data_IF_878855365848
#
_entry.id   IF_878855365848
#
_cell.length_a   1.000
_cell.length_b   1.000
_cell.length_c   1.000
_cell.angle_alpha   90.00
_cell.angle_beta   90.00
_cell.angle_gamma   90.00
#
_symmetry.space_group_name_H-M   'P 1'
#
loop_
_entity.id
_entity.type
_entity.pdbx_description
1 polymer ?
#
# COMPACT_ATOMS: atom_id res chain seq x y z
N UNK A 1 -5.43 -20.33 -8.92
CA UNK A 1 -4.97 -19.75 -9.89
C UNK A 1 -5.93 -18.76 -10.67
N UNK A 2 -5.41 -17.53 -11.22
CA UNK A 2 -5.93 -16.57 -11.70
C UNK A 2 -5.71 -16.33 -13.09
N UNK A 3 -6.44 -16.98 -14.14
CA UNK A 3 -6.07 -16.96 -15.12
C UNK A 3 -5.76 -15.37 -16.16
N UNK A 4 -4.42 -15.20 -17.01
CA UNK A 4 -4.42 -14.12 -17.98
C UNK A 4 -4.67 -12.46 -17.08
N UNK A 5 -3.86 -12.25 -16.10
CA UNK A 5 -4.23 -11.17 -15.05
C UNK A 5 -3.35 -9.87 -15.70
N UNK A 6 -2.55 -10.17 -16.73
CA UNK A 6 -2.37 -9.11 -17.68
C UNK A 6 -2.95 -8.80 -18.72
N UNK A 7 -4.08 -9.09 -18.76
CA UNK A 7 -5.16 -8.91 -19.57
C UNK A 7 -6.66 -8.98 -19.06
N UNK A 8 -6.02 -8.32 -17.51
CA UNK A 8 -7.30 -7.76 -16.65
C UNK A 8 -8.05 -6.33 -17.21
N UNK A 9 -9.57 -6.75 -17.03
CA UNK A 9 -10.23 -5.33 -17.24
C UNK A 9 -11.09 -4.74 -16.34
N UNK A 10 -12.20 -3.69 -16.44
CA UNK A 10 -12.98 -3.43 -15.28
C UNK A 10 -14.02 -4.70 -15.47
N UNK A 11 -14.84 -5.18 -14.35
CA UNK A 11 -16.18 -5.07 -14.59
C UNK A 11 -16.96 -5.03 -15.60
N UNK A 12 -18.42 -5.41 -15.70
CA UNK A 12 -19.30 -4.96 -16.35
C UNK A 12 -20.47 -5.40 -15.21
N UNK A 13 -21.33 -4.41 -15.09
CA UNK A 13 -22.50 -4.81 -14.63
C UNK A 13 -23.96 -4.29 -15.44
N UNK A 14 -24.09 -5.42 -15.22
CA UNK A 14 -25.58 -5.37 -15.76
C UNK A 14 -26.63 -5.24 -14.72
N UNK A 15 -27.22 -3.74 -15.40
CA UNK A 15 -28.29 -3.28 -14.01
C UNK A 15 -29.78 -3.35 -14.00
N UNK A 16 -30.67 -3.96 -13.23
CA UNK A 16 -31.78 -4.02 -13.60
C UNK A 16 -32.71 -3.09 -12.97
N UNK A 17 -33.86 -3.02 -13.30
CA UNK A 17 -35.00 -1.93 -13.58
C UNK A 17 -35.45 -2.21 -11.32
N UNK A 18 -35.45 -2.75 -11.22
CA UNK A 18 -35.14 -3.67 -9.62
C UNK A 18 -34.04 -2.74 -8.30
N UNK A 19 -33.08 -3.13 -9.00
CA UNK A 19 -31.70 -1.65 -8.27
C UNK A 19 -30.96 -3.69 -8.25
N UNK A 20 -31.76 -4.79 -9.49
CA UNK A 20 -29.89 -5.62 -8.65
C UNK A 20 -29.28 -6.04 -9.71
N UNK A 21 -27.92 -6.07 -9.52
CA UNK A 21 -27.19 -5.94 -10.88
C UNK A 21 -26.75 -7.40 -10.84
N UNK A 22 -25.92 -7.30 -12.22
CA UNK A 22 -25.60 -8.93 -12.99
C UNK A 22 -23.93 -8.53 -12.80
N UNK A 23 -23.03 -8.97 -12.53
CA UNK A 23 -21.79 -8.36 -12.33
C UNK A 23 -20.65 -9.53 -13.33
N UNK A 24 -20.37 -9.03 -14.57
CA UNK A 24 -20.00 -10.37 -14.94
C UNK A 24 -17.93 -8.93 -15.86
N UNK A 25 -17.91 -10.21 -16.97
CA UNK A 25 -16.33 -9.03 -17.49
C UNK A 25 -16.51 -9.49 -19.22
N UNK A 26 -15.64 -8.86 -19.45
CA UNK A 26 -15.22 -9.02 -21.29
C UNK A 26 -15.26 -10.54 -21.53
N UNK A 27 -15.73 -11.19 -22.64
CA UNK A 27 -15.49 -12.25 -23.14
C UNK A 27 -13.82 -12.54 -22.94
N UNK A 28 -13.18 -13.64 -22.70
CA UNK A 28 -11.91 -13.58 -23.15
C UNK A 28 -10.72 -12.65 -22.43
N UNK A 29 -11.12 -11.81 -21.23
CA UNK A 29 -10.34 -10.94 -20.60
C UNK A 29 -10.04 -12.26 -19.67
N UNK A 30 -8.96 -11.58 -19.22
CA UNK A 30 -8.05 -12.01 -17.56
C UNK A 30 -8.89 -12.02 -16.36
N UNK A 31 -8.96 -12.39 -15.21
CA UNK A 31 -8.97 -12.61 -14.24
C UNK A 31 -10.42 -13.13 -13.72
N UNK A 32 -11.27 -13.18 -12.71
CA UNK A 32 -12.31 -14.02 -12.19
C UNK A 32 -13.33 -12.94 -11.80
N UNK A 33 -14.73 -13.19 -11.93
CA UNK A 33 -16.31 -12.93 -11.21
C UNK A 33 -16.30 -13.62 -10.59
N UNK A 34 -16.63 -14.27 -8.72
CA UNK A 34 -16.99 -15.02 -8.31
C UNK A 34 -17.70 -14.00 -7.20
N UNK A 35 -18.40 -14.66 -6.52
CA UNK A 35 -18.92 -14.10 -5.39
C UNK A 35 -18.17 -13.83 -4.43
N UNK A 36 -16.75 -14.70 -3.96
CA UNK A 36 -15.71 -13.65 -3.27
C UNK A 36 -15.42 -12.57 -3.58
N UNK A 37 -14.90 -12.36 -5.30
CA UNK A 37 -14.35 -11.05 -5.34
C UNK A 37 -15.42 -9.80 -5.56
N UNK A 38 -15.95 -10.34 -6.03
CA UNK A 38 -17.40 -9.12 -5.38
C UNK A 38 -18.13 -9.08 -4.14
N UNK A 39 -17.59 -9.93 -2.92
CA UNK A 39 -18.07 -9.39 -2.04
C UNK A 39 -16.66 -8.19 -1.42
N UNK A 40 -15.82 -8.66 -1.66
CA UNK A 40 -14.34 -7.89 -1.25
C UNK A 40 -14.71 -6.59 -1.87
N UNK A 41 -15.15 -6.34 -3.20
CA UNK A 41 -15.24 -5.40 -3.58
C UNK A 41 -15.99 -4.43 -3.23
N UNK A 42 -17.43 -4.89 -2.87
CA UNK A 42 -18.47 -4.11 -2.05
C UNK A 42 -17.79 -3.06 -0.95
N UNK A 43 -16.89 -4.36 -0.18
CA UNK A 43 -16.56 -3.77 1.12
C UNK A 43 -15.60 -2.97 1.13
N UNK A 44 -14.72 -2.92 -0.39
CA UNK A 44 -13.67 -2.27 -0.20
C UNK A 44 -13.44 -0.85 0.37
N UNK A 45 -12.69 -0.51 0.94
CA UNK A 45 -12.73 0.86 1.68
C UNK A 45 -13.95 1.35 2.07
N UNK A 46 -14.84 0.84 2.67
CA UNK A 46 -15.91 1.25 3.61
C UNK A 46 -16.26 0.67 4.69
N UNK A 47 -15.82 1.90 5.69
CA UNK A 47 -15.74 1.83 7.29
C UNK A 47 -17.17 1.04 7.99
N UNK A 48 -18.21 1.56 7.32
CA UNK A 48 -19.26 0.78 8.47
C UNK A 48 -20.50 0.34 6.76
N UNK A 49 -20.43 -0.98 6.34
CA UNK A 49 -21.41 -1.15 5.40
C UNK A 49 -23.17 -0.76 5.25
N UNK A 50 -23.05 -0.89 6.97
CA UNK A 50 -25.09 -0.34 7.71
C UNK A 50 -24.83 1.15 7.41
N UNK A 51 -23.70 1.73 6.62
CA UNK A 51 -24.03 3.77 6.85
C UNK A 51 -22.83 4.17 5.71
N UNK A 52 -23.30 3.73 4.63
CA UNK A 52 -22.10 4.49 3.43
C UNK A 52 -22.83 5.71 2.79
N UNK A 53 -22.10 6.80 3.05
CA UNK A 53 -23.00 8.36 2.72
C UNK A 53 -23.07 8.37 1.05
N UNK A 54 -23.63 8.82 0.84
CA UNK A 54 -23.83 9.35 -0.76
C UNK A 54 -24.43 10.13 -0.64
N UNK A 55 -24.39 11.06 -2.01
CA UNK A 55 -25.46 12.60 -2.10
C UNK A 55 -26.36 12.43 -1.40
N UNK A 56 -27.20 11.47 -2.06
CA UNK A 56 -28.39 11.21 -1.95
C UNK A 56 -29.37 10.26 -1.10
N UNK A 57 -28.57 9.06 -0.90
CA UNK A 57 -28.66 8.59 0.29
C UNK A 57 -27.91 8.15 1.52
N UNK A 58 -28.00 7.37 2.49
CA UNK A 58 -27.48 6.54 3.17
C UNK A 58 -27.55 5.09 2.75
N UNK A 59 -26.85 4.18 1.75
CA UNK A 59 -26.64 3.07 1.50
C UNK A 59 -26.37 2.23 2.74
N UNK A 60 -26.98 0.84 2.85
CA UNK A 60 -27.34 -0.05 3.82
C UNK A 60 -26.82 -1.23 3.16
N UNK A 61 -25.71 -1.87 3.28
CA UNK A 61 -25.17 -3.29 2.35
C UNK A 61 -25.44 -4.67 3.45
N UNK A 62 -26.05 -4.06 4.46
CA UNK A 62 -25.81 -5.42 5.33
C UNK A 62 -26.94 -6.83 4.94
N UNK A 63 -27.94 -6.01 4.19
CA UNK A 63 -28.71 -6.89 3.52
C UNK A 63 -28.11 -7.70 2.29
N UNK A 64 -27.54 -6.94 1.77
CA UNK A 64 -26.74 -7.83 0.39
C UNK A 64 -26.49 -9.32 0.27
N UNK A 65 -27.01 -9.43 -0.86
CA UNK A 65 -26.76 -11.34 -1.28
C UNK A 65 -25.95 -10.81 -2.49
N UNK A 66 -25.16 -12.09 -2.41
CA UNK A 66 -24.26 -12.25 -4.06
C UNK A 66 -24.30 -13.87 -4.00
N UNK A 67 -24.86 -14.04 -4.97
CA UNK A 67 -24.68 -15.22 -5.79
C UNK A 67 -24.12 -15.46 -7.27
N UNK A 68 -23.76 -16.94 -7.43
CA UNK A 68 -22.84 -17.30 -8.48
C UNK A 68 -24.40 -17.72 -9.57
N UNK A 69 -24.51 -17.18 -10.55
CA UNK A 69 -24.99 -17.21 -11.67
C UNK A 69 -24.53 -18.04 -13.20
N UNK A 70 -23.19 -18.48 -12.70
CA UNK A 70 -22.40 -19.29 -13.51
C UNK A 70 -21.15 -19.00 -13.43
N UNK A 71 -20.38 -19.36 -14.46
CA UNK A 71 -18.96 -19.23 -14.61
C UNK A 71 -18.53 -17.31 -14.77
N UNK A 72 -17.81 -16.42 -14.24
CA UNK A 72 -17.62 -15.37 -14.27
C UNK A 72 -19.13 -14.09 -14.31
N UNK A 73 -20.16 -14.57 -13.46
CA UNK A 73 -21.47 -14.05 -13.73
C UNK A 73 -21.88 -14.29 -12.12
N UNK A 74 -22.17 -12.65 -11.80
CA UNK A 74 -22.12 -13.00 -10.13
C UNK A 74 -23.60 -11.95 -9.66
N UNK A 75 -24.86 -12.27 -9.41
CA UNK A 75 -26.15 -11.91 -8.90
C UNK A 75 -25.61 -10.75 -7.65
N UNK A 76 -26.20 -9.51 -7.74
CA UNK A 76 -26.38 -8.86 -6.62
C UNK A 76 -27.37 -8.27 -6.33
N UNK A 77 -28.14 -8.33 -4.94
CA UNK A 77 -29.33 -7.67 -4.87
C UNK A 77 -29.09 -7.31 -3.17
N UNK A 78 -30.55 -7.16 -3.21
CA UNK A 78 -30.89 -6.19 -1.47
C UNK A 78 -30.02 -5.32 -0.80
N UNK A 79 -29.78 -4.88 -1.35
CA UNK A 79 -29.34 -3.22 -0.82
C UNK A 79 -30.22 -2.35 -0.46
N UNK A 80 -29.74 -1.93 0.99
CA UNK A 80 -30.93 -0.86 1.39
C UNK A 80 -30.55 0.76 1.54
N UNK A 81 -31.16 1.24 2.25
CA UNK A 81 -31.09 2.51 2.06
C UNK A 81 -31.81 3.13 2.67
N UNK A 82 -31.72 5.26 3.22
CA UNK A 82 -32.62 5.66 3.78
C UNK A 82 -32.23 6.99 3.39
N UNK A 83 -32.93 8.16 3.78
CA UNK A 83 -33.09 9.64 3.34
C UNK A 83 -31.49 9.84 3.58
N UNK A 84 -30.66 10.65 2.55
CA UNK A 84 -29.51 11.44 2.93
C UNK A 84 -29.66 11.99 4.06
N UNK A 85 -28.55 12.48 5.07
CA UNK A 85 -28.71 13.36 6.31
C UNK A 85 -28.31 14.56 5.87
N UNK A 86 -28.35 15.46 6.91
CA UNK A 86 -28.24 16.91 6.84
C UNK A 86 -26.85 17.28 6.21
N UNK A 87 -25.73 16.39 6.77
CA UNK A 87 -24.61 16.99 6.55
C UNK A 87 -23.75 15.85 4.93
N UNK A 88 -22.92 16.53 4.41
CA UNK A 88 -22.37 15.68 3.21
C UNK A 88 -21.00 15.12 4.35
N UNK A 89 -20.48 13.86 3.62
CA UNK A 89 -19.51 13.31 3.46
C UNK A 89 -18.64 14.39 2.31
N UNK A 90 -17.22 14.89 3.00
CA UNK A 90 -16.05 15.75 2.17
C UNK A 90 -15.25 15.06 2.30
N UNK A 91 -14.44 14.76 1.31
CA UNK A 91 -12.84 14.26 1.07
C UNK A 91 -12.25 15.45 0.66
N UNK A 92 -11.05 15.44 1.69
CA UNK A 92 -10.41 16.86 2.10
C UNK A 92 -8.92 16.14 1.67
N UNK A 93 -8.18 16.70 0.98
CA UNK A 93 -6.76 16.80 0.73
C UNK A 93 -5.94 17.94 0.79
N UNK A 94 -4.58 17.34 1.52
CA UNK A 94 -3.85 19.01 2.39
C UNK A 94 -2.20 18.71 2.33
N UNK A 95 -1.67 19.18 1.90
CA UNK A 95 -0.30 19.00 1.94
C UNK A 95 -0.20 18.97 3.90
N UNK A 96 0.65 17.86 3.96
CA UNK A 96 1.25 17.38 5.37
C UNK A 96 2.71 17.65 5.89
N UNK A 97 3.58 16.95 4.69
CA UNK A 97 4.70 17.14 5.10
C UNK A 97 5.58 16.63 4.08
N UNK A 98 7.09 16.78 3.96
CA UNK A 98 7.82 15.66 3.18
C UNK A 98 7.96 14.43 3.38
N UNK A 99 8.29 13.32 2.55
CA UNK A 99 8.80 12.51 3.01
C UNK A 99 10.39 12.28 2.05
N UNK A 100 11.38 11.91 3.09
CA UNK A 100 12.52 11.44 2.46
C UNK A 100 13.20 10.75 2.37
N UNK A 101 13.39 9.54 1.03
CA UNK A 101 13.80 8.08 1.50
C UNK A 101 15.25 7.90 0.81
N UNK A 102 15.81 7.00 1.52
CA UNK A 102 17.06 6.35 0.42
C UNK A 102 16.78 5.24 0.96
N UNK A 103 17.78 4.30 -0.30
CA UNK A 103 18.02 2.75 0.01
C UNK A 103 19.01 1.95 -1.12
N UNK A 104 19.40 1.05 -0.39
CA UNK A 104 20.94 0.80 -0.77
C UNK A 104 20.63 -0.90 -0.85
N UNK A 105 21.47 -1.60 -1.51
CA UNK A 105 21.07 -3.10 -0.98
C UNK A 105 22.28 -3.75 -1.32
N UNK A 106 22.38 -4.82 -0.29
CA UNK A 106 23.47 -5.71 -0.42
C UNK A 106 23.08 -7.15 -0.67
N UNK A 107 24.45 -7.47 -1.40
CA UNK A 107 23.55 -9.14 -1.76
C UNK A 107 25.47 -10.70 -1.14
N UNK A 108 25.30 -11.64 -0.93
CA UNK A 108 26.28 -12.66 -1.18
C UNK A 108 26.54 -12.76 0.46
N UNK A 109 27.34 -13.44 1.07
CA UNK A 109 27.53 -13.88 2.02
C UNK A 109 27.54 -12.76 3.40
N UNK A 110 26.64 -12.68 4.20
CA UNK A 110 26.99 -11.57 5.52
C UNK A 110 25.92 -10.46 4.79
N UNK A 111 25.03 -10.77 3.92
CA UNK A 111 24.45 -9.30 3.06
C UNK A 111 23.51 -8.96 4.20
N UNK A 112 22.83 -9.50 5.48
CA UNK A 112 21.87 -9.57 6.12
C UNK A 112 22.59 -8.04 7.09
N UNK A 113 23.84 -8.90 7.67
CA UNK A 113 24.64 -8.46 8.91
C UNK A 113 25.19 -6.93 8.14
N UNK A 114 25.82 -6.80 6.90
CA UNK A 114 26.16 -5.04 6.43
C UNK A 114 24.77 -3.94 5.93
N UNK A 115 23.67 -5.08 5.78
CA UNK A 115 22.72 -4.61 6.07
C UNK A 115 22.10 -3.59 7.18
N UNK A 116 21.94 -4.69 8.10
CA UNK A 116 21.64 -4.10 9.36
C UNK A 116 23.31 -2.74 9.70
N UNK A 117 24.50 -3.18 9.66
CA UNK A 117 25.63 -2.22 9.97
C UNK A 117 25.49 -1.10 8.96
N UNK A 118 24.66 -0.96 8.38
CA UNK A 118 24.64 0.28 7.50
C UNK A 118 23.17 1.13 7.69
N UNK A 119 22.20 0.24 8.42
CA UNK A 119 20.87 1.10 9.05
C UNK A 119 21.52 1.90 10.16
N UNK A 120 22.51 1.20 11.25
CA UNK A 120 22.89 1.69 12.47
C UNK A 120 24.21 2.94 11.87
N UNK A 121 24.53 2.78 10.77
CA UNK A 121 25.24 4.18 10.13
C UNK A 121 24.50 5.19 10.19
N UNK A 122 23.41 5.09 9.40
CA UNK A 122 22.32 6.11 8.70
C UNK A 122 22.14 6.29 10.28
N UNK A 123 21.41 5.67 11.20
CA UNK A 123 20.31 6.37 12.20
C UNK A 123 21.48 7.59 12.90
N UNK A 124 22.92 6.54 13.27
CA UNK A 124 23.90 7.66 14.42
C UNK A 124 24.46 8.90 12.49
N UNK A 125 24.45 8.66 11.62
CA UNK A 125 24.57 9.75 11.21
C UNK A 125 23.37 11.19 10.96
N UNK A 126 22.38 10.33 10.83
CA UNK A 126 21.45 11.00 10.80
C UNK A 126 21.22 12.17 12.57
N UNK A 127 21.18 11.49 13.45
CA UNK A 127 21.72 12.22 14.78
C UNK A 127 22.69 13.17 15.00
N UNK A 128 23.82 12.54 14.73
CA UNK A 128 25.32 13.81 13.81
C UNK A 128 25.06 14.74 13.45
N UNK A 129 23.85 14.82 12.31
CA UNK A 129 23.98 16.13 11.46
C UNK A 129 23.06 17.07 11.76
N UNK A 130 22.19 16.54 13.01
CA UNK A 130 21.37 17.01 13.12
C UNK A 130 19.75 17.37 12.06
N UNK A 131 19.45 16.36 11.21
CA UNK A 131 18.72 16.13 10.48
C UNK A 131 17.10 16.15 11.73
N UNK A 132 16.45 17.06 10.88
CA UNK A 132 15.23 17.30 11.72
C UNK A 132 13.95 17.08 11.00
N UNK A 133 13.86 14.96 11.58
CA UNK A 133 12.90 14.34 10.85
C UNK A 133 12.04 13.44 11.84
N UNK A 134 10.57 12.76 11.45
CA UNK A 134 9.82 12.48 12.43
C UNK A 134 9.60 11.35 11.83
N UNK A 135 9.06 9.99 12.23
CA UNK A 135 8.16 8.84 11.57
C UNK A 135 9.48 7.88 11.01
N UNK A 136 10.29 8.14 11.23
CA UNK A 136 11.52 7.28 11.00
C UNK A 136 11.52 6.15 10.95
N UNK A 137 11.71 5.54 9.91
CA UNK A 137 11.88 3.94 9.57
C UNK A 137 12.51 3.37 9.29
N UNK A 138 13.40 2.03 9.27
CA UNK A 138 14.64 1.34 8.87
C UNK A 138 14.10 0.35 8.82
N UNK A 139 14.06 -0.20 7.42
CA UNK A 139 13.65 -1.44 7.00
C UNK A 139 14.34 -2.16 6.47
N UNK A 140 14.81 -3.68 6.41
CA UNK A 140 14.92 -4.27 5.50
C UNK A 140 14.22 -5.48 4.44
N UNK A 141 14.10 -4.78 3.48
CA UNK A 141 13.49 -5.35 2.28
C UNK A 141 14.10 -6.30 2.00
N UNK A 142 12.96 -7.86 2.09
CA UNK A 142 13.17 -8.97 2.33
C UNK A 142 13.31 -9.74 3.75
N UNK A 143 13.25 -8.67 4.69
CA UNK A 143 13.45 -9.74 5.89
C UNK A 143 11.86 -8.78 6.92
N UNK A 144 12.31 -7.74 7.09
CA UNK A 144 11.16 -7.45 7.81
C UNK A 144 9.99 -6.16 7.42
N UNK A 145 10.23 -5.97 6.18
CA UNK A 145 9.59 -4.48 5.64
C UNK A 145 7.87 -4.83 5.94
N UNK A 146 7.54 -5.64 5.61
CA UNK A 146 5.98 -6.07 5.73
C UNK A 146 5.46 -6.05 6.86
N UNK A 147 6.26 -6.97 7.70
CA UNK A 147 5.45 -7.89 8.89
C UNK A 147 6.20 -7.29 10.03
N UNK A 148 7.81 -6.44 9.88
CA UNK A 148 8.44 -6.52 11.28
C UNK A 148 8.80 -8.02 11.64
N UNK A 149 9.62 -8.01 12.66
CA UNK A 149 11.07 -8.73 12.49
C UNK A 149 10.21 -9.93 13.79
N UNK A 150 8.66 -9.62 14.24
CA UNK A 150 7.90 -11.12 14.85
C UNK A 150 7.58 -11.97 14.26
N UNK A 151 7.55 -11.48 12.80
CA UNK A 151 7.00 -12.92 11.81
C UNK A 151 8.10 -13.48 11.11
N UNK A 152 9.03 -12.72 10.75
CA UNK A 152 10.36 -12.84 10.03
C UNK A 152 11.17 -13.29 10.45
N UNK A 153 10.73 -13.80 11.85
CA UNK A 153 11.60 -14.59 13.39
C UNK A 153 12.17 -15.99 12.59
N UNK A 154 13.35 -16.66 12.33
CA UNK A 154 13.55 -17.69 11.94
C UNK A 154 13.52 -17.66 10.38
N UNK A 155 13.19 -17.08 10.00
CA UNK A 155 13.30 -17.35 8.40
C UNK A 155 14.99 -17.72 7.94
N UNK A 156 15.25 -18.26 6.67
CA UNK A 156 16.38 -18.10 6.49
C UNK A 156 16.80 -17.12 6.31
N UNK A 157 18.39 -16.80 6.39
CA UNK A 157 19.01 -15.39 5.76
C UNK A 157 18.87 -15.18 4.35
N UNK A 158 18.29 -14.29 3.74
CA UNK A 158 18.58 -13.98 2.36
C UNK A 158 19.31 -13.45 1.74
N UNK A 159 20.12 -13.70 0.88
CA UNK A 159 20.79 -13.57 -0.48
C UNK A 159 21.14 -12.02 -0.85
N UNK A 160 20.28 -11.12 -0.79
CA UNK A 160 20.32 -10.23 -1.04
C UNK A 160 18.85 -9.41 0.06
N UNK A 161 19.83 -8.60 0.49
CA UNK A 161 18.40 -7.28 1.66
C UNK A 161 18.78 -6.28 0.90
N UNK A 162 17.85 -5.16 0.43
CA UNK A 162 17.74 -3.78 0.67
C UNK A 162 17.63 -2.80 1.92
N UNK A 163 18.37 -2.46 2.44
CA UNK A 163 18.31 -1.61 3.18
C UNK A 163 17.45 -0.21 3.09
N UNK A 164 16.56 -0.04 3.62
CA UNK A 164 15.70 1.55 3.54
C UNK A 164 15.31 2.48 4.50
N UNK A 165 15.86 3.41 4.71
CA UNK A 165 15.51 4.39 5.38
C UNK A 165 14.72 5.46 4.72
N UNK A 166 13.12 5.78 5.51
CA UNK A 166 12.76 7.07 4.91
C UNK A 166 11.81 7.62 6.26
N UNK A 167 11.70 9.08 6.20
CA UNK A 167 11.25 9.92 7.61
C UNK A 167 10.72 11.02 6.76
N UNK A 168 9.44 11.65 7.75
CA UNK A 168 8.88 12.89 7.30
C UNK A 168 9.81 13.87 7.94
N UNK A 169 9.71 15.29 6.99
CA UNK A 169 10.47 15.91 7.61
C UNK A 169 9.67 17.71 7.31
N UNK A 170 10.01 18.73 7.58
CA UNK A 170 8.82 20.00 7.66
C UNK A 170 9.18 20.33 6.11
N UNK A 171 10.34 20.36 5.43
CA UNK A 171 10.75 20.81 4.32
C UNK A 171 11.44 19.57 3.05
N UNK A 172 11.22 20.12 2.11
CA UNK A 172 11.97 18.92 0.75
C UNK A 172 13.38 19.13 1.02
N UNK A 173 13.82 20.06 1.78
CA UNK A 173 15.48 20.37 1.52
C UNK A 173 15.93 19.25 3.04
N UNK A 174 14.73 19.13 4.44
CA UNK A 174 15.29 18.63 5.19
C UNK A 174 15.16 16.92 5.08
N UNK A 175 14.02 16.39 4.14
CA UNK A 175 13.36 15.10 3.78
C UNK A 175 14.59 14.71 2.77
N UNK A 176 15.07 15.62 1.67
CA UNK A 176 16.29 14.84 1.11
C UNK A 176 17.21 14.74 1.80
N UNK A 177 17.98 15.07 3.12
CA UNK A 177 18.76 15.26 3.64
C UNK A 177 19.14 13.75 4.32
N UNK A 178 17.84 13.28 4.87
CA UNK A 178 17.40 11.67 5.15
C UNK A 178 18.24 10.73 4.01
N UNK A 179 17.56 11.18 2.58
CA UNK A 179 18.03 10.57 1.47
C UNK A 179 19.21 10.49 1.26
N UNK A 180 20.14 11.50 0.88
CA UNK A 180 21.68 11.76 1.18
C UNK A 180 22.50 10.97 2.39
N UNK A 181 22.31 10.31 3.58
CA UNK A 181 22.94 9.94 4.42
C UNK A 181 23.10 8.44 3.99
N UNK A 182 21.67 7.58 3.21
CA UNK A 182 21.68 6.56 2.51
C UNK A 182 22.58 6.49 1.33
N UNK A 183 22.39 7.45 0.37
CA UNK A 183 23.53 7.48 -0.63
C UNK A 183 25.10 7.71 -0.02
N UNK A 184 25.10 8.53 1.16
CA UNK A 184 26.48 8.54 1.30
C UNK A 184 27.39 7.31 1.94
N UNK A 185 26.78 5.88 1.74
CA UNK A 185 26.84 4.73 2.19
C UNK A 185 27.71 4.27 1.20
N UNK A 186 27.81 4.10 0.14
CA UNK A 186 28.41 3.93 -1.13
C UNK A 186 30.06 3.86 -1.27
N UNK A 187 30.88 5.14 -0.01
CA UNK A 187 31.88 5.55 0.26
C UNK A 187 32.22 5.26 1.48
N UNK A 188 31.26 5.78 2.43
CA UNK A 188 31.28 5.58 4.03
C UNK A 188 30.27 4.25 4.80
N UNK A 189 29.75 3.54 4.00
CA UNK A 189 29.27 2.49 4.61
C UNK A 189 29.86 1.20 4.63
N UNK A 190 29.21 -0.32 4.63
CA UNK A 190 29.29 -1.44 4.63
C UNK A 190 30.07 -2.13 3.04
N UNK A 191 31.41 -3.04 2.79
CA UNK A 191 31.75 -3.04 1.60
C UNK A 191 30.62 -3.69 0.99
N UNK A 192 30.71 -3.66 -0.70
CA UNK A 192 29.62 -4.28 -1.43
C UNK A 192 28.54 -3.85 -1.44
N UNK A 193 28.54 -2.21 -1.26
CA UNK A 193 26.74 -1.82 -1.22
C UNK A 193 26.16 -1.51 -2.68
N UNK A 194 25.54 -1.56 -3.19
CA UNK A 194 24.67 -1.28 -4.84
C UNK A 194 23.51 -0.63 -5.00
N UNK A 195 23.42 -0.03 -6.04
CA UNK A 195 21.84 -0.05 -6.53
C UNK A 195 21.01 1.08 -5.59
N UNK A 196 22.28 2.27 -5.27
CA UNK A 196 21.34 3.30 -3.90
C UNK A 196 20.50 3.99 -4.85
N UNK A 197 18.97 4.37 -4.27
CA UNK A 197 18.29 5.15 -4.58
C UNK A 197 17.89 6.48 -3.88
N UNK A 198 17.59 7.62 -3.95
CA UNK A 198 16.84 8.52 -3.11
C UNK A 198 15.95 9.36 -3.65
N UNK A 199 14.97 9.29 -2.85
CA UNK A 199 13.90 10.47 -3.65
C UNK A 199 13.58 11.55 -2.36
N UNK A 200 12.89 12.53 -2.26
CA UNK A 200 12.17 13.39 -1.58
C UNK A 200 10.95 14.01 -2.34
N UNK A 201 9.71 13.75 -1.63
CA UNK A 201 8.82 14.32 -2.21
C UNK A 201 7.24 14.73 -0.96
N UNK A 202 6.38 15.41 -1.45
CA UNK A 202 5.15 15.56 -0.84
C UNK A 202 4.75 14.81 -0.47
N UNK A 203 3.79 14.83 0.77
CA UNK A 203 2.86 13.93 1.47
C UNK A 203 1.47 14.72 1.18
N UNK A 204 0.61 13.85 0.58
CA UNK A 204 -0.71 14.85 0.28
C UNK A 204 -1.67 13.63 1.45
N UNK A 205 -2.26 13.83 2.38
CA UNK A 205 -2.89 13.42 3.04
C UNK A 205 -4.93 13.61 2.76
#
# INVERSE_FOLDING_TARGET
>A
DVPGLARLGFPIGEVHEDGSAVITKVAGSGGRVTPATCKEQILYEIHDPRSYITPDVVADFSGVRVEALGPDRVRIDGAGGRPAPASLKVSVGYLDSYVGEGQISYAGPGALARARLALDIVAERLRMTGVQARDLRYDLIGVNALHGDGLSAGAPEPYEVRARVAGRADSLKEAMRIANEVESLYTCGPAGGGGATKSARDIVA
#
